data_IF_071656275359
#
_entry.id   IF_071656275359
#
_cell.length_a   1.000
_cell.length_b   1.000
_cell.length_c   1.000
_cell.angle_alpha   90.00
_cell.angle_beta   90.00
_cell.angle_gamma   90.00
#
_symmetry.space_group_name_H-M   'P 1'
#
loop_
_entity.id
_entity.type
_entity.pdbx_description
1 polymer ?
#
# COMPACT_ATOMS: atom_id res chain seq x y z
N UNK A 1 -39.40 -0.08 -1.50
CA UNK A 1 -38.43 0.21 -1.17
C UNK A 1 -37.93 1.38 0.11
N UNK A 2 -37.73 0.85 1.19
CA UNK A 2 -37.44 1.59 2.79
C UNK A 2 -36.06 1.84 2.73
N UNK A 3 -36.04 3.15 2.77
CA UNK A 3 -34.46 4.13 3.46
C UNK A 3 -33.98 3.51 3.94
N UNK A 4 -32.54 3.34 3.39
CA UNK A 4 -31.31 2.60 4.07
C UNK A 4 -31.13 3.52 5.33
N UNK A 5 -31.52 2.97 6.61
CA UNK A 5 -30.52 3.41 7.84
C UNK A 5 -29.19 4.38 7.89
N UNK A 6 -28.85 4.90 8.60
CA UNK A 6 -27.37 5.92 8.61
C UNK A 6 -26.49 4.98 8.96
N UNK A 7 -26.55 4.00 9.43
CA UNK A 7 -26.03 2.61 10.26
C UNK A 7 -25.28 2.09 8.88
N UNK A 8 -26.35 1.55 8.26
CA UNK A 8 -26.02 0.86 6.58
C UNK A 8 -25.12 1.97 5.82
N UNK A 9 -25.64 2.60 5.22
CA UNK A 9 -24.73 3.56 4.05
C UNK A 9 -23.36 3.93 5.20
N UNK A 10 -23.25 4.02 6.63
CA UNK A 10 -21.77 3.89 7.22
C UNK A 10 -21.45 2.92 6.98
N UNK A 11 -21.81 1.88 6.95
CA UNK A 11 -21.24 0.63 6.50
C UNK A 11 -20.77 0.09 5.50
N UNK A 12 -22.02 0.87 4.44
CA UNK A 12 -21.03 1.05 2.98
C UNK A 12 -20.21 1.34 2.14
N UNK A 13 -19.80 2.79 2.89
CA UNK A 13 -18.47 3.53 3.04
C UNK A 13 -17.55 3.20 3.37
N UNK A 14 -17.60 2.50 4.98
CA UNK A 14 -16.05 2.16 5.78
C UNK A 14 -16.07 0.75 4.77
N UNK A 15 -16.83 0.14 3.86
CA UNK A 15 -16.26 -1.34 3.16
C UNK A 15 -15.33 -0.97 2.03
N UNK A 16 -16.25 0.55 1.49
CA UNK A 16 -15.21 0.87 0.27
C UNK A 16 -13.77 1.79 0.41
N UNK A 17 -13.68 2.52 2.05
CA UNK A 17 -12.67 3.08 2.12
C UNK A 17 -11.51 1.76 2.79
N UNK A 18 -12.14 0.43 3.07
CA UNK A 18 -10.70 -0.34 3.54
C UNK A 18 -10.94 -1.10 2.19
N UNK A 19 -11.60 -1.36 0.96
CA UNK A 19 -11.15 -1.64 -0.08
C UNK A 19 -10.28 -0.78 -0.81
N UNK A 20 -10.28 0.37 -1.02
CA UNK A 20 -9.59 1.32 -1.33
C UNK A 20 -8.20 1.24 -0.88
N UNK A 21 -7.80 1.27 0.71
CA UNK A 21 -6.72 1.14 1.25
C UNK A 21 -5.61 -0.04 1.00
N UNK A 22 -6.53 -1.22 1.05
CA UNK A 22 -5.78 -2.43 0.51
C UNK A 22 -5.18 -2.12 -0.55
N UNK A 23 -5.98 -1.93 -1.41
CA UNK A 23 -5.00 -1.81 -2.91
C UNK A 23 -3.86 -0.57 -3.11
N UNK A 24 -4.14 0.30 -2.47
CA UNK A 24 -3.04 0.84 -1.98
C UNK A 24 -2.55 0.85 -1.23
N UNK A 25 -1.96 -0.09 -0.28
CA UNK A 25 -1.14 -0.44 0.67
C UNK A 25 -0.01 -1.92 -0.24
N UNK A 26 -1.40 -2.92 -1.36
CA UNK A 26 -0.80 -3.48 -1.68
C UNK A 26 0.11 -2.93 -3.33
N UNK A 27 -0.17 -1.90 -4.03
CA UNK A 27 0.12 -1.22 -4.74
C UNK A 27 1.67 -0.53 -4.16
N UNK A 28 1.87 0.21 -3.10
CA UNK A 28 3.02 0.90 -2.23
C UNK A 28 4.04 0.08 -2.19
N UNK A 29 3.20 -1.31 -1.55
CA UNK A 29 4.24 -2.23 -1.37
C UNK A 29 4.85 -3.27 -2.61
N UNK A 30 3.92 -3.05 -3.66
CA UNK A 30 5.31 -3.92 -4.82
C UNK A 30 5.79 -2.62 -5.22
N UNK A 31 5.43 -1.77 -5.28
CA UNK A 31 6.57 -0.12 -5.88
C UNK A 31 7.95 -0.32 -4.77
N UNK A 32 7.78 -0.61 -3.46
CA UNK A 32 8.39 -0.76 -2.21
C UNK A 32 9.71 -1.50 -2.50
N UNK A 33 8.98 -3.00 -2.79
CA UNK A 33 9.84 -4.46 -3.25
C UNK A 33 10.35 -4.52 -4.73
N UNK A 34 9.75 -3.69 -5.76
CA UNK A 34 10.13 -3.34 -7.07
C UNK A 34 11.98 -2.35 -6.80
N UNK A 35 11.92 -1.82 -5.74
CA UNK A 35 12.91 -0.42 -5.66
C UNK A 35 14.15 -0.80 -4.72
N UNK A 36 13.49 -1.78 -3.99
CA UNK A 36 14.69 -2.62 -3.49
C UNK A 36 15.04 -3.83 -4.54
N UNK A 37 14.30 -4.37 -5.21
CA UNK A 37 14.84 -5.64 -6.07
C UNK A 37 15.97 -4.83 -7.14
N UNK A 38 15.48 -3.84 -7.75
CA UNK A 38 15.79 -2.60 -8.54
C UNK A 38 17.62 -2.78 -7.67
N UNK A 39 16.98 -1.26 -6.74
CA UNK A 39 18.97 -0.95 -5.90
C UNK A 39 19.52 -2.27 -5.55
N UNK A 40 19.21 -3.84 -5.40
CA UNK A 40 20.22 -4.77 -5.42
C UNK A 40 20.95 -5.33 -6.88
N UNK A 41 20.20 -5.22 -7.50
CA UNK A 41 20.40 -5.28 -8.79
C UNK A 41 21.23 -4.25 -9.76
N UNK A 42 20.91 -3.19 -9.44
CA UNK A 42 21.30 -2.00 -10.49
C UNK A 42 22.66 -1.25 -9.86
N UNK A 43 22.84 -1.30 -8.27
CA UNK A 43 23.66 -0.96 -7.19
C UNK A 43 24.99 -1.38 -6.76
N UNK A 44 25.91 -0.94 -7.25
CA UNK A 44 27.24 -1.89 -6.47
C UNK A 44 27.59 -1.77 -5.23
N UNK A 45 28.09 -2.59 -4.21
CA UNK A 45 28.26 -2.25 -2.96
C UNK A 45 29.19 -1.09 -2.82
N UNK A 46 30.43 -1.11 -3.29
CA UNK A 46 30.67 0.55 -3.74
C UNK A 46 30.83 1.35 -3.42
N UNK A 47 29.76 1.78 -4.72
CA UNK A 47 28.55 3.24 -5.11
C UNK A 47 27.94 3.33 -3.62
N UNK A 48 27.31 2.35 -3.35
CA UNK A 48 26.61 2.21 -2.10
C UNK A 48 26.57 2.74 -0.73
N UNK A 49 28.27 2.87 -0.42
CA UNK A 49 29.23 2.69 0.53
C UNK A 49 29.42 4.38 0.49
N UNK A 50 29.96 5.12 -0.76
CA UNK A 50 30.09 6.38 -1.35
C UNK A 50 29.07 7.16 -1.39
N UNK A 51 27.75 6.60 -1.33
CA UNK A 51 26.44 7.96 -1.70
C UNK A 51 25.57 7.63 -0.45
N UNK A 52 25.90 6.45 0.77
CA UNK A 52 25.79 6.64 2.33
C UNK A 52 26.34 7.28 2.88
N UNK A 53 27.48 7.75 2.76
CA UNK A 53 28.60 8.53 3.26
C UNK A 53 29.01 7.17 4.48
N UNK A 54 28.60 6.24 4.75
CA UNK A 54 28.42 5.49 5.65
C UNK A 54 30.29 4.71 5.52
N UNK A 55 31.47 5.67 5.07
CA UNK A 55 32.66 4.94 5.52
C UNK A 55 33.33 4.16 6.66
N UNK A 56 32.31 4.04 7.43
CA UNK A 56 32.55 3.17 8.97
C UNK A 56 31.11 3.13 9.12
N UNK A 57 31.23 1.46 10.10
CA UNK A 57 29.73 1.12 10.47
C UNK A 57 29.87 0.86 12.04
N UNK A 58 28.54 1.17 12.66
CA UNK A 58 29.30 0.84 14.23
C UNK A 58 29.25 -0.59 14.54
N UNK A 59 28.82 -1.20 13.66
CA UNK A 59 28.97 -2.56 13.74
C UNK A 59 29.36 -3.18 12.09
N UNK A 60 29.90 -4.13 12.34
CA UNK A 60 29.93 -4.75 10.76
C UNK A 60 31.44 -3.68 9.98
N UNK A 61 31.45 -4.28 8.40
CA UNK A 61 32.31 -4.08 7.18
C UNK A 61 31.19 -3.25 6.46
N UNK A 62 31.50 -2.22 5.87
CA UNK A 62 30.53 -1.28 4.74
C UNK A 62 30.08 -2.17 3.55
N UNK A 63 29.27 -1.88 3.26
CA UNK A 63 28.02 -1.10 3.51
C UNK A 63 27.31 -1.80 5.01
N UNK A 64 26.77 -0.72 5.71
CA UNK A 64 26.80 -1.22 7.08
C UNK A 64 25.23 -1.90 6.98
N UNK A 65 24.55 -2.41 7.45
CA UNK A 65 23.47 -3.89 7.20
C UNK A 65 22.42 -2.34 7.65
N UNK A 66 21.26 -2.24 7.20
CA UNK A 66 20.58 -1.47 7.81
C UNK A 66 19.52 -2.32 8.99
N UNK A 67 18.47 -1.45 9.44
CA UNK A 67 17.91 -2.35 10.82
C UNK A 67 15.93 -1.98 10.09
N UNK A 68 15.24 -3.05 9.99
CA UNK A 68 13.91 -2.69 9.94
C UNK A 68 13.45 -3.61 11.03
N UNK A 69 12.55 -2.32 11.42
CA UNK A 69 11.88 -2.37 12.90
C UNK A 69 12.81 -3.44 14.15
N UNK A 70 14.06 -2.90 13.81
CA UNK A 70 14.95 -3.54 14.88
C UNK A 70 15.73 -5.03 14.69
N UNK A 71 14.83 -5.34 13.36
CA UNK A 71 16.01 -6.66 13.12
C UNK A 71 16.93 -6.01 11.56
N UNK A 72 17.86 -6.95 12.01
CA UNK A 72 19.16 -6.29 11.01
C UNK A 72 19.06 -7.41 9.40
N UNK A 73 19.14 -6.18 8.59
CA UNK A 73 18.70 -6.44 7.36
C UNK A 73 20.15 -6.52 6.37
N UNK A 74 20.21 -7.22 5.58
CA UNK A 74 21.42 -7.65 4.93
C UNK A 74 21.10 -5.85 3.66
N UNK A 75 21.05 -5.32 3.87
CA UNK A 75 20.43 -4.35 2.71
C UNK A 75 20.89 -2.93 3.41
N UNK A 76 21.56 -2.23 2.80
CA UNK A 76 21.77 -0.81 3.04
C UNK A 76 20.74 -0.07 3.66
N UNK A 77 20.89 0.82 4.35
CA UNK A 77 19.70 1.46 5.48
C UNK A 77 19.16 2.62 4.24
N UNK A 78 20.25 3.52 3.65
CA UNK A 78 19.48 4.19 2.91
C UNK A 78 19.08 3.93 2.05
N UNK A 79 19.18 2.55 1.12
CA UNK A 79 18.11 1.83 0.36
C UNK A 79 17.25 1.67 0.67
N UNK A 80 17.27 1.12 1.80
CA UNK A 80 15.76 1.06 2.58
C UNK A 80 14.58 2.02 2.49
N UNK A 81 15.31 3.35 3.45
CA UNK A 81 14.78 4.81 3.24
C UNK A 81 14.39 5.38 2.02
N UNK A 82 15.43 5.18 0.72
CA UNK A 82 15.02 5.89 -0.47
C UNK A 82 13.98 5.12 -1.00
N UNK A 83 13.86 3.71 -1.15
CA UNK A 83 12.79 3.06 -1.87
C UNK A 83 11.38 3.41 -1.05
N UNK A 84 11.63 3.13 0.25
CA UNK A 84 10.41 3.79 0.72
C UNK A 84 9.59 5.09 0.79
N UNK A 85 10.11 6.00 0.88
CA UNK A 85 10.41 6.95 0.06
C UNK A 85 9.49 7.09 -1.11
N UNK A 86 10.18 6.82 -2.07
CA UNK A 86 9.74 6.66 -3.25
C UNK A 86 8.41 5.90 -3.23
N UNK A 87 8.59 5.05 -2.75
CA UNK A 87 6.98 3.92 -2.88
C UNK A 87 5.96 4.97 -2.15
N UNK A 88 6.37 5.42 -0.67
CA UNK A 88 5.19 6.31 -0.51
C UNK A 88 4.25 7.38 -1.27
N UNK A 89 5.34 8.31 -2.04
CA UNK A 89 4.81 9.09 -2.28
C UNK A 89 4.28 9.03 -3.49
N UNK A 90 4.49 7.65 -4.04
CA UNK A 90 3.83 7.12 -5.52
C UNK A 90 2.63 6.46 -4.60
N UNK A 91 2.67 5.45 -3.66
CA UNK A 91 0.89 5.56 -3.52
C UNK A 91 0.16 6.63 -2.41
N UNK A 92 0.49 7.90 -1.78
CA UNK A 92 -0.69 8.65 -2.01
C UNK A 92 -0.77 9.38 -2.87
N UNK A 93 0.00 9.75 -4.22
CA UNK A 93 -0.02 10.41 -5.58
C UNK A 93 -1.34 8.94 -6.27
N UNK A 94 -0.59 7.53 -6.30
CA UNK A 94 -2.50 6.78 -6.85
C UNK A 94 -3.50 7.02 -5.77
N UNK A 95 -3.39 7.15 -4.31
CA UNK A 95 -4.55 7.13 -3.62
C UNK A 95 -5.50 8.67 -3.80
N UNK A 96 -4.52 9.88 -4.43
CA UNK A 96 -5.17 11.11 -4.49
C UNK A 96 -5.70 10.65 -6.20
N UNK A 97 -4.90 10.13 -7.31
CA UNK A 97 -5.75 10.30 -8.59
C UNK A 97 -6.92 9.34 -8.43
N UNK A 98 -6.55 8.35 -7.84
CA UNK A 98 -7.96 7.35 -7.78
C UNK A 98 -9.26 7.83 -7.16
N UNK A 99 -8.65 8.49 -6.23
CA UNK A 99 -9.74 9.36 -5.32
C UNK A 99 -10.52 10.55 -6.21
N UNK A 100 -10.06 11.12 -7.43
CA UNK A 100 -10.75 11.98 -7.73
C UNK A 100 -11.37 11.33 -9.49
N UNK A 101 -10.90 10.35 -9.62
CA UNK A 101 -10.80 9.66 -11.27
C UNK A 101 -12.52 9.04 -11.34
N UNK A 102 -13.72 9.59 -11.86
CA UNK A 102 -15.29 9.03 -12.30
C UNK A 102 -15.01 8.30 -12.87
N UNK A 103 -14.18 7.50 -13.20
CA UNK A 103 -14.11 6.01 -13.90
C UNK A 103 -14.00 4.99 -13.30
N UNK A 104 -13.15 4.93 -11.91
CA UNK A 104 -13.14 4.00 -10.39
C UNK A 104 -14.08 3.82 -10.36
N UNK A 105 -15.10 4.72 -10.15
CA UNK A 105 -16.70 4.25 -9.91
C UNK A 105 -17.08 3.56 -10.31
N UNK A 106 -17.50 3.07 -11.52
CA UNK A 106 -18.10 2.06 -12.26
C UNK A 106 -17.69 0.34 -12.22
N UNK A 107 -16.11 0.53 -12.19
CA UNK A 107 -15.44 -0.79 -11.91
C UNK A 107 -15.70 -1.19 -10.76
N UNK A 108 -15.51 -0.95 -9.24
CA UNK A 108 -15.23 -1.50 -7.86
C UNK A 108 -16.46 -0.83 -7.20
N UNK A 109 -17.58 -0.41 -7.65
CA UNK A 109 -18.97 -0.40 -6.82
C UNK A 109 -19.74 -1.00 -7.35
N UNK A 110 -19.87 -1.50 -8.10
CA UNK A 110 -20.70 -2.51 -9.28
C UNK A 110 -20.97 -4.00 -8.45
N UNK A 111 -19.07 -4.25 -8.25
CA UNK A 111 -19.56 -5.58 -7.58
C UNK A 111 -19.70 -5.98 -5.91
N UNK A 112 -19.34 -4.29 -5.30
CA UNK A 112 -19.67 -4.36 -4.10
C UNK A 112 -21.45 -4.26 -3.98
N UNK A 113 -21.89 -3.40 -5.09
CA UNK A 113 -23.54 -2.94 -5.12
C UNK A 113 -24.18 -4.73 -5.21
N UNK A 114 -23.48 -5.78 -5.94
CA UNK A 114 -24.18 -6.62 -6.44
C UNK A 114 -23.72 -7.84 -4.82
N UNK A 115 -22.66 -7.74 -4.20
CA UNK A 115 -22.81 -8.20 -2.97
C UNK A 115 -23.67 -7.91 -1.74
N UNK A 116 -23.92 -6.59 -1.53
CA UNK A 116 -24.82 -6.11 -1.10
C UNK A 116 -26.41 -5.91 -0.97
N UNK A 117 -26.46 -6.01 -2.24
CA UNK A 117 -28.32 -6.70 -3.14
C UNK A 117 -28.14 -8.23 -2.97
N UNK A 118 -26.57 -8.80 -2.79
CA UNK A 118 -27.89 -10.19 -2.21
C UNK A 118 -27.78 -10.69 -1.06
N UNK A 119 -26.90 -9.67 -0.08
CA UNK A 119 -26.90 -9.52 1.79
C UNK A 119 -28.22 -9.09 1.65
N UNK A 120 -28.85 -8.26 1.23
CA UNK A 120 -30.49 -7.29 1.03
C UNK A 120 -31.08 -8.23 1.05
N UNK A 121 -31.56 -9.00 -0.21
CA UNK A 121 -32.16 -10.39 -0.49
C UNK A 121 -31.90 -11.25 0.68
N UNK A 122 -31.23 -11.54 0.86
CA UNK A 122 -31.35 -12.77 2.13
C UNK A 122 -32.04 -11.98 3.07
N UNK A 123 -31.98 -10.70 3.54
CA UNK A 123 -32.68 -9.89 4.57
C UNK A 123 -34.16 -9.99 4.40
N UNK A 124 -34.69 -9.72 3.34
CA UNK A 124 -35.95 -9.61 2.82
C UNK A 124 -36.76 -10.72 3.04
N UNK A 125 -36.05 -11.77 2.30
CA UNK A 125 -36.13 -13.30 2.22
C UNK A 125 -36.67 -13.73 4.04
N UNK A 126 -36.25 -13.19 4.93
CA UNK A 126 -36.12 -13.90 5.91
C UNK A 126 -37.16 -12.93 7.06
N UNK A 127 -37.78 -11.91 6.33
CA UNK A 127 -38.65 -11.14 6.88
C UNK A 127 -40.11 -10.93 6.12
N UNK A 128 -40.26 -11.72 5.57
CA UNK A 128 -41.50 -12.51 5.27
C UNK A 128 -42.04 -13.79 6.24
#
# INVERSE_FOLDING_TARGET
RTPLSFAEQANVVAVMVVAQAIQVVLFTAGLFAFFLALGVIAIPDDVTVVWSGEQTCAVGEPPCAGTWFGVHIPLPQTMVHTSLFVAVLSGLYFTVSTSVDPLYRQRFFEPLIADVAVSLAGRDAYLE
#
